data_IF_686568952771
#
_entry.id   IF_686568952771
#
_cell.length_a   1.000
_cell.length_b   1.000
_cell.length_c   1.000
_cell.angle_alpha   90.00
_cell.angle_beta   90.00
_cell.angle_gamma   90.00
#
_symmetry.space_group_name_H-M   'P 1'
#
loop_
_entity.id
_entity.type
_entity.pdbx_description
1 polymer ?
#
# COMPACT_ATOMS: atom_id res chain seq x y z
N UNK A 1 34.08 5.84 -5.34
CA UNK A 1 33.01 5.39 -5.83
C UNK A 1 31.83 4.90 -4.95
N UNK A 2 30.88 5.26 -4.53
CA UNK A 2 30.06 4.36 -3.14
C UNK A 2 29.33 3.20 -4.22
N UNK A 3 29.44 2.23 -3.89
CA UNK A 3 28.82 0.78 -4.82
C UNK A 3 27.64 0.73 -3.63
N UNK A 4 26.41 0.88 -5.01
CA UNK A 4 25.02 0.98 -4.73
C UNK A 4 24.75 -0.53 -4.18
N UNK A 5 24.93 -0.23 -2.69
CA UNK A 5 24.62 -1.78 -2.17
C UNK A 5 23.14 -2.02 -1.91
N UNK A 6 22.60 -3.25 -2.41
CA UNK A 6 20.80 -3.51 -2.38
C UNK A 6 20.92 -4.14 -1.17
N UNK A 7 21.84 -4.24 -0.19
CA UNK A 7 21.59 -4.29 1.14
C UNK A 7 21.85 -3.13 1.94
N UNK A 8 21.26 -1.78 1.40
CA UNK A 8 20.57 -0.69 2.49
C UNK A 8 19.40 -0.45 2.26
N UNK A 9 18.06 -0.70 2.98
CA UNK A 9 17.23 -0.61 3.41
C UNK A 9 17.04 0.71 4.23
N UNK A 10 17.07 2.05 4.25
CA UNK A 10 17.23 3.03 5.22
C UNK A 10 17.91 2.46 6.45
N UNK A 11 18.61 2.11 6.46
CA UNK A 11 19.94 1.46 8.02
C UNK A 11 18.38 0.64 8.53
N UNK A 12 17.93 0.14 7.90
CA UNK A 12 16.90 -1.08 8.59
C UNK A 12 17.25 -2.44 8.40
N UNK A 13 18.44 -2.76 8.02
CA UNK A 13 19.31 -3.86 6.95
C UNK A 13 19.42 -5.10 7.61
N UNK A 14 19.68 -4.95 9.25
CA UNK A 14 19.84 -5.59 10.11
C UNK A 14 18.71 -6.33 10.63
N UNK A 15 18.18 -5.45 11.33
CA UNK A 15 17.01 -5.50 11.63
C UNK A 15 16.14 -6.17 10.72
N UNK A 16 15.98 -6.16 9.27
CA UNK A 16 15.01 -7.46 8.66
C UNK A 16 15.93 -8.37 8.11
N UNK A 17 16.73 -8.80 8.07
CA UNK A 17 17.98 -9.82 8.13
C UNK A 17 17.61 -10.29 9.48
N UNK A 18 17.80 -10.14 10.34
CA UNK A 18 17.73 -10.39 11.75
C UNK A 18 15.77 -11.05 12.08
N UNK A 19 14.93 -10.15 11.31
CA UNK A 19 13.25 -10.67 11.77
C UNK A 19 13.09 -10.27 10.54
N UNK A 20 13.20 -11.24 9.16
CA UNK A 20 12.70 -11.32 8.05
C UNK A 20 10.89 -11.24 8.02
N UNK A 21 10.30 -11.79 9.23
CA UNK A 21 8.80 -11.73 9.49
C UNK A 21 8.09 -10.58 9.84
N UNK A 22 9.11 -9.64 9.94
CA UNK A 22 8.82 -8.12 9.89
C UNK A 22 8.45 -7.13 8.84
N UNK A 23 8.19 -7.84 7.62
CA UNK A 23 7.74 -6.90 6.26
C UNK A 23 6.46 -7.96 6.14
N UNK A 24 6.37 -8.81 6.91
CA UNK A 24 4.89 -9.21 6.28
C UNK A 24 3.92 -8.96 7.51
N UNK A 25 4.48 -8.82 8.35
CA UNK A 25 3.79 -8.10 9.26
C UNK A 25 3.31 -6.05 8.88
N UNK A 26 4.36 -5.60 8.18
CA UNK A 26 4.32 -4.32 7.84
C UNK A 26 3.23 -4.46 6.56
N UNK A 27 3.88 -5.49 5.53
CA UNK A 27 3.06 -5.49 4.32
C UNK A 27 1.66 -5.27 4.77
N UNK A 28 0.96 -5.99 5.63
CA UNK A 28 -0.64 -6.62 5.96
C UNK A 28 -1.13 -5.01 6.90
N UNK A 29 -0.13 -4.51 7.64
CA UNK A 29 -0.71 -3.38 8.74
C UNK A 29 -0.44 -2.04 8.40
N UNK A 30 0.42 -2.00 7.33
CA UNK A 30 1.00 -0.41 7.38
C UNK A 30 -0.37 0.20 6.37
N UNK A 31 -0.39 -0.15 5.42
CA UNK A 31 -0.98 0.13 4.50
C UNK A 31 -2.62 0.64 5.36
N UNK A 32 -2.96 -0.09 5.96
CA UNK A 32 -4.10 -0.25 6.61
C UNK A 32 -4.07 0.97 7.65
N UNK A 33 -3.16 0.95 8.61
CA UNK A 33 -2.90 1.60 9.61
C UNK A 33 -2.53 2.91 8.78
N UNK A 34 -2.30 3.69 8.12
CA UNK A 34 -2.01 4.47 7.24
C UNK A 34 -2.94 5.12 6.41
N UNK A 35 -4.37 4.06 5.95
CA UNK A 35 -5.25 4.23 5.57
C UNK A 35 -6.46 4.68 5.95
N UNK A 36 -6.28 4.31 7.66
CA UNK A 36 -6.89 4.96 8.49
C UNK A 36 -6.43 5.91 9.12
N UNK A 37 -5.23 6.78 9.30
CA UNK A 37 -4.49 8.09 9.69
C UNK A 37 -5.31 8.79 8.37
N UNK A 38 -5.14 8.62 7.24
CA UNK A 38 -6.03 9.31 6.04
C UNK A 38 -7.14 9.61 6.56
N UNK A 39 -7.77 9.16 7.26
CA UNK A 39 -9.70 9.24 6.97
C UNK A 39 -9.76 10.89 7.86
N UNK A 40 -8.79 11.20 9.46
CA UNK A 40 -9.27 12.46 9.41
C UNK A 40 -8.54 13.81 8.33
N UNK A 41 -7.47 13.55 7.87
CA UNK A 41 -7.10 14.25 6.59
C UNK A 41 -8.31 14.63 5.36
N UNK A 42 -8.86 13.23 5.39
CA UNK A 42 -9.76 13.17 4.22
C UNK A 42 -11.04 14.59 4.81
N UNK A 43 -11.27 14.01 6.04
CA UNK A 43 -11.96 15.29 6.81
C UNK A 43 -11.81 16.64 6.56
N UNK A 44 -10.28 17.09 7.09
CA UNK A 44 -9.76 18.30 6.89
C UNK A 44 -10.16 18.77 5.13
N UNK A 45 -9.70 17.63 4.57
CA UNK A 45 -9.79 18.25 2.92
C UNK A 45 -10.92 18.92 2.53
N UNK A 46 -12.14 17.74 3.23
CA UNK A 46 -13.49 18.12 2.67
C UNK A 46 -13.70 19.91 3.74
N UNK A 47 -13.54 19.59 4.85
CA UNK A 47 -13.83 20.86 5.08
C UNK A 47 -13.47 22.23 4.58
N UNK A 48 -11.93 22.29 3.65
CA UNK A 48 -11.45 23.31 3.25
C UNK A 48 -11.86 23.45 1.72
N UNK A 49 -12.75 22.25 1.13
CA UNK A 49 -12.97 22.10 0.03
C UNK A 49 -12.12 22.11 -0.89
N UNK A 50 -10.71 21.56 -0.47
CA UNK A 50 -9.44 20.77 -1.36
C UNK A 50 -9.56 19.77 -2.62
N UNK A 51 -9.05 19.56 -3.02
CA UNK A 51 -9.23 18.68 -4.29
C UNK A 51 -8.94 17.03 -3.37
N UNK A 52 -9.68 16.38 -3.61
CA UNK A 52 -9.92 15.05 -2.71
C UNK A 52 -9.27 13.87 -3.56
N UNK A 53 -8.99 14.18 -4.87
CA UNK A 53 -8.43 13.21 -5.74
C UNK A 53 -7.29 12.51 -5.74
N UNK A 54 -6.02 13.47 -4.73
CA UNK A 54 -4.74 13.05 -4.26
C UNK A 54 -5.22 12.03 -2.90
N UNK A 55 -6.25 12.57 -2.21
CA UNK A 55 -6.49 11.77 -0.85
C UNK A 55 -7.30 10.08 -1.43
N UNK A 56 -7.80 10.57 -2.45
CA UNK A 56 -8.72 9.13 -3.01
C UNK A 56 -7.73 8.13 -3.71
N UNK A 57 -7.08 8.60 -4.55
CA UNK A 57 -5.61 7.95 -5.20
C UNK A 57 -4.77 7.15 -4.22
N UNK A 58 -4.40 7.73 -3.13
CA UNK A 58 -3.41 7.27 -1.94
C UNK A 58 -4.70 6.22 -1.35
N UNK A 59 -5.53 6.27 -0.97
CA UNK A 59 -6.80 5.43 -0.14
C UNK A 59 -6.64 4.10 -1.37
N UNK A 60 -6.84 4.36 -2.53
CA UNK A 60 -7.21 3.32 -3.06
C UNK A 60 -5.90 2.26 -3.25
N UNK A 61 -4.97 3.80 -3.04
CA UNK A 61 -3.38 2.74 -3.35
C UNK A 61 -3.14 1.79 -2.61
N UNK A 62 -3.60 1.92 -1.18
CA UNK A 62 -3.31 1.25 0.26
C UNK A 62 -4.05 0.42 0.52
N UNK A 63 -5.34 0.17 0.14
CA UNK A 63 -6.68 -0.77 -0.22
C UNK A 63 -5.68 -2.15 -1.11
N UNK A 64 -5.40 -1.37 -2.22
CA UNK A 64 -4.84 -2.94 -2.95
C UNK A 64 -3.66 -2.85 -2.70
N UNK A 65 -2.76 -2.32 -2.06
CA UNK A 65 -1.06 -2.88 -1.44
C UNK A 65 -1.23 -3.50 -0.45
N UNK A 66 -2.13 -3.64 0.29
CA UNK A 66 -3.00 -4.35 1.61
C UNK A 66 -3.20 -5.45 0.93
N UNK A 67 -4.03 -6.03 0.14
CA UNK A 67 -4.62 -7.35 -0.56
C UNK A 67 -3.53 -7.56 -1.19
N UNK A 68 -2.75 -6.93 -2.41
CA UNK A 68 -1.84 -7.40 -3.30
C UNK A 68 -0.60 -7.77 -2.36
N UNK A 69 -0.49 -6.65 -1.83
CA UNK A 69 1.31 -6.62 -1.39
C UNK A 69 1.56 -7.70 -0.66
N UNK A 70 0.07 -7.78 0.42
CA UNK A 70 0.26 -8.83 1.34
C UNK A 70 0.22 -10.45 1.22
N UNK A 71 -0.54 -10.87 0.10
CA UNK A 71 -0.53 -12.14 -0.48
C UNK A 71 0.48 -11.99 -0.85
N UNK A 72 1.63 -11.59 -1.88
CA UNK A 72 2.36 -11.53 -2.55
C UNK A 72 3.89 -11.65 -1.78
N UNK A 73 4.05 -10.81 -0.49
CA UNK A 73 4.90 -11.02 0.13
C UNK A 73 4.68 -12.14 1.11
N UNK A 74 3.78 -12.34 1.87
CA UNK A 74 3.42 -13.61 2.22
C UNK A 74 3.81 -14.94 1.47
N UNK A 75 3.36 -15.13 0.12
CA UNK A 75 3.75 -16.02 -0.76
C UNK A 75 5.81 -16.20 -1.11
N UNK A 76 6.36 -14.74 -1.40
CA UNK A 76 7.54 -15.23 -1.27
C UNK A 76 8.07 -14.94 -0.07
N UNK A 77 7.59 -15.46 0.92
CA UNK A 77 8.61 -15.15 1.73
C UNK A 77 8.56 -16.84 2.11
N UNK A 78 7.35 -17.39 1.59
CA UNK A 78 7.01 -19.22 1.84
C UNK A 78 7.89 -19.63 0.69
N UNK A 79 8.37 -19.31 -0.28
CA UNK A 79 9.18 -19.54 -1.59
C UNK A 79 10.60 -19.21 -1.60
N UNK A 80 10.88 -18.25 -1.10
CA UNK A 80 12.34 -17.56 -1.19
C UNK A 80 13.09 -17.84 0.34
N UNK A 81 14.52 -17.66 0.36
CA UNK A 81 15.34 -17.49 1.24
C UNK A 81 15.00 -16.89 2.63
N UNK A 82 13.98 -16.15 2.49
CA UNK A 82 13.50 -15.08 3.53
C UNK A 82 14.34 -14.01 3.55
N UNK A 83 14.73 -13.52 3.03
CA UNK A 83 15.88 -12.29 2.96
C UNK A 83 14.85 -11.31 2.81
N UNK A 84 14.97 -10.61 4.31
CA UNK A 84 13.59 -9.56 4.32
C UNK A 84 13.84 -7.98 3.43
N UNK A 85 14.93 -7.74 3.45
CA UNK A 85 15.26 -6.62 2.67
C UNK A 85 15.11 -6.98 1.40
N UNK A 86 15.29 -8.16 0.87
CA UNK A 86 14.57 -8.25 -0.81
C UNK A 86 12.64 -8.32 -0.42
N UNK A 87 12.20 -8.70 0.39
CA UNK A 87 10.95 -8.50 0.42
C UNK A 87 10.45 -7.23 0.80
N UNK A 88 11.26 -6.40 0.94
CA UNK A 88 11.02 -5.07 1.30
C UNK A 88 11.06 -3.97 0.11
N UNK A 89 12.21 -4.62 -0.40
CA UNK A 89 11.83 -4.31 -1.94
C UNK A 89 10.93 -4.33 -2.98
N UNK A 90 10.45 -5.83 -3.29
CA UNK A 90 9.26 -6.30 -3.58
C UNK A 90 8.07 -5.70 -3.30
N UNK A 91 7.71 -5.47 -1.73
CA UNK A 91 6.80 -4.97 -1.40
C UNK A 91 6.67 -3.32 -1.96
N UNK A 92 7.98 -2.34 -1.78
CA UNK A 92 8.06 -1.04 -2.32
C UNK A 92 7.76 -0.90 -3.72
N UNK A 93 8.51 -2.11 -4.59
CA UNK A 93 7.83 -2.14 -5.80
C UNK A 93 6.24 -2.32 -5.93
N UNK A 94 5.70 -2.78 -5.17
CA UNK A 94 4.25 -3.24 -5.54
C UNK A 94 3.27 -2.24 -4.99
N UNK A 95 3.77 -1.26 -4.21
CA UNK A 95 2.95 0.01 -3.28
C UNK A 95 3.44 0.77 -4.40
N UNK A 96 4.56 1.64 -5.39
CA UNK A 96 4.03 2.01 -6.43
C UNK A 96 4.19 1.44 -7.73
N UNK A 97 3.68 0.36 -7.99
CA UNK A 97 2.74 0.21 -8.80
C UNK A 97 1.34 0.56 -8.65
N UNK A 98 0.52 0.12 -7.36
CA UNK A 98 -0.56 0.59 -6.84
C UNK A 98 -0.97 1.79 -6.95
N UNK A 99 0.39 2.59 -6.68
CA UNK A 99 -0.10 3.81 -6.16
C UNK A 99 0.57 4.84 -7.58
N UNK A 100 0.88 4.57 -8.66
CA UNK A 100 0.83 4.47 -10.22
C UNK A 100 -0.87 4.46 -10.82
N UNK A 101 -0.82 3.13 -10.88
CA UNK A 101 -2.39 2.58 -11.05
C UNK A 101 -3.21 3.56 -10.63
N UNK A 102 -3.47 3.32 -8.98
CA UNK A 102 -4.40 4.45 -8.59
C UNK A 102 -4.82 5.53 -9.16
N UNK A 103 -3.50 6.48 -8.75
CA UNK A 103 -3.10 7.90 -9.86
C UNK A 103 -3.72 8.00 -10.68
N UNK A 104 -3.48 7.15 -12.04
CA UNK A 104 -4.01 7.41 -13.67
C UNK A 104 -5.65 7.05 -13.30
N UNK A 105 -5.76 5.52 -12.50
CA UNK A 105 -7.34 5.77 -12.32
C UNK A 105 -8.48 6.05 -11.55
N UNK A 106 -8.32 7.18 -10.67
CA UNK A 106 -8.79 7.27 -9.71
C UNK A 106 -10.29 7.95 -9.80
N UNK A 107 -10.60 8.24 -10.84
CA UNK A 107 -11.95 8.87 -11.48
C UNK A 107 -13.17 7.55 -11.52
N UNK A 108 -12.38 6.48 -12.46
CA UNK A 108 -12.93 4.93 -13.02
C UNK A 108 -12.82 4.58 -11.66
N UNK A 109 -11.62 4.49 -10.56
CA UNK A 109 -12.15 3.45 -9.22
C UNK A 109 -13.05 4.56 -8.43
N UNK A 110 -13.58 5.75 -8.52
CA UNK A 110 -14.52 6.42 -7.41
C UNK A 110 -15.56 5.95 -8.09
N UNK A 111 -16.02 6.13 -9.64
CA UNK A 111 -17.30 5.48 -9.92
C UNK A 111 -17.77 3.88 -9.77
N UNK A 112 -16.67 2.91 -9.89
CA UNK A 112 -16.79 1.85 -9.71
C UNK A 112 -17.46 1.66 -8.23
N UNK A 113 -16.39 1.96 -7.36
CA UNK A 113 -17.34 1.66 -5.80
C UNK A 113 -18.42 2.68 -5.42
N UNK A 114 -18.74 3.60 -6.25
CA UNK A 114 -20.32 4.21 -6.10
C UNK A 114 -21.02 3.93 -6.94
N UNK A 115 -20.95 3.27 -7.77
CA UNK A 115 -22.00 1.95 -8.39
C UNK A 115 -21.92 1.18 -7.84
N UNK A 116 -21.34 0.08 -7.61
CA UNK A 116 -21.24 -0.94 -6.42
C UNK A 116 -21.76 -0.75 -5.57
N UNK A 117 -21.68 0.30 -4.38
CA UNK A 117 -22.58 0.56 -3.40
C UNK A 117 -23.68 0.97 -3.84
N UNK A 118 -24.57 1.61 -4.97
CA UNK A 118 -25.93 1.74 -4.97
C UNK A 118 -26.39 0.68 -5.83
N UNK A 119 -25.71 -0.71 -6.21
CA UNK A 119 -26.28 -1.69 -6.29
C UNK A 119 -26.24 -2.72 -4.73
N UNK A 120 -25.67 -2.42 -4.08
CA UNK A 120 -25.77 -3.02 -2.95
C UNK A 120 -27.15 -2.63 -2.10
N UNK A 121 -27.28 -1.32 -2.01
CA UNK A 121 -28.39 -0.17 -1.69
C UNK A 121 -29.73 -0.91 -2.09
N UNK A 122 -29.65 -1.08 -3.84
CA UNK A 122 -30.99 -1.43 -4.39
C UNK A 122 -31.30 -3.12 -3.74
N UNK A 123 -30.77 -3.70 -3.56
CA UNK A 123 -30.61 -4.93 -3.13
C UNK A 123 -30.88 -5.35 -2.10
N UNK A 124 -30.75 -4.11 -0.82
CA UNK A 124 -31.61 -4.31 0.41
C UNK A 124 -32.88 -3.54 0.66
#
# INVERSE_FOLDING_TARGET
>A
MKIFSFNTFFGLEQELTEHPETVIFAAMFLPLTVAVLLIPIAWIFRKLKLNMYLIQALYYSLIFTFILGAIAIFVLFLTTDRNGVKLAYCWLAIFIGMLTFSIVNTSTLNKMFTDWGKIIKAKK
#
